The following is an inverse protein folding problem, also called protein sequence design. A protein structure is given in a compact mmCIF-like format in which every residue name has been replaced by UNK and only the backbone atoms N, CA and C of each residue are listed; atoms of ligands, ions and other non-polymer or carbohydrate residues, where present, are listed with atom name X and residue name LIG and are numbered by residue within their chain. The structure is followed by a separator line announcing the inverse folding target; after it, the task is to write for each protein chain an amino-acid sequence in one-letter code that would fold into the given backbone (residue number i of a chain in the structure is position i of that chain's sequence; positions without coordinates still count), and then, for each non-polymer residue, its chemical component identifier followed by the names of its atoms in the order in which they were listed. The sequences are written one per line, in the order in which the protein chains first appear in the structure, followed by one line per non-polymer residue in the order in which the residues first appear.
data_IF_074923198373
#
_entry.id   IF_074923198373
#
_cell.length_a   1.000
_cell.length_b   1.000
_cell.length_c   1.000
_cell.angle_alpha   90.00
_cell.angle_beta   90.00
_cell.angle_gamma   90.00
#
_symmetry.space_group_name_H-M   'P 1'
#
loop_
_entity.id
_entity.type
_entity.pdbx_description
1 polymer ?
#
# COMPACT_ATOMS: atom_id res chain seq x y z
N UNK A 1 5.89 9.18 -8.13
CA UNK A 1 6.09 8.08 -7.38
C UNK A 1 6.45 7.78 -6.27
N UNK A 2 7.93 8.74 -6.00
CA UNK A 2 8.55 8.33 -4.90
C UNK A 2 8.06 9.03 -3.23
N UNK A 3 7.56 9.86 -3.41
CA UNK A 3 7.01 10.25 -2.49
C UNK A 3 5.62 9.47 -2.09
N UNK A 4 4.87 9.00 -2.83
CA UNK A 4 3.65 7.88 -2.66
C UNK A 4 4.17 7.03 -2.09
N UNK A 5 5.29 6.10 -2.79
CA UNK A 5 6.10 5.20 -2.35
C UNK A 5 6.23 5.16 -0.98
N UNK A 6 6.94 6.59 -0.32
CA UNK A 6 7.50 6.31 0.80
C UNK A 6 6.31 6.52 1.92
N UNK A 7 5.18 7.18 1.36
CA UNK A 7 3.73 7.01 2.14
C UNK A 7 3.40 5.73 2.66
N UNK A 8 3.64 4.98 1.37
CA UNK A 8 2.66 3.90 1.92
C UNK A 8 3.67 2.70 2.55
N UNK A 9 5.06 3.23 2.37
CA UNK A 9 5.83 2.38 2.88
C UNK A 9 5.95 2.67 4.63
N UNK A 10 5.43 4.08 5.14
CA UNK A 10 5.60 4.36 6.35
C UNK A 10 4.43 3.75 7.20
N UNK A 11 3.56 3.87 6.11
CA UNK A 11 2.12 3.15 6.65
C UNK A 11 1.95 1.36 6.92
N UNK A 12 3.50 0.86 6.27
CA UNK A 12 3.31 -0.46 6.39
C UNK A 12 4.71 -0.80 7.42
N UNK A 13 5.53 -0.17 7.68
CA UNK A 13 5.93 -0.06 8.63
C UNK A 13 5.34 -0.20 10.05
N UNK A 14 4.27 1.32 10.42
CA UNK A 14 3.16 1.44 11.53
C UNK A 14 3.04 0.43 11.46
N UNK A 15 2.16 -0.39 10.28
CA UNK A 15 1.33 -1.83 11.09
C UNK A 15 1.93 -2.40 11.54
N UNK A 16 3.63 -2.71 10.78
CA UNK A 16 3.99 -3.83 11.32
C UNK A 16 4.17 -3.57 13.00
N UNK A 17 4.47 -2.17 13.32
CA UNK A 17 4.74 -1.53 14.44
C UNK A 17 3.39 -1.76 15.88
N UNK A 18 1.95 -1.51 15.04
CA UNK A 18 0.67 -1.56 15.22
C UNK A 18 -0.20 -2.44 14.65
N UNK A 19 -0.04 -3.94 14.87
CA UNK A 19 -1.10 -4.57 13.83
C UNK A 19 -2.22 -4.86 14.27
N UNK A 20 -2.89 -4.22 15.23
CA UNK A 20 -4.18 -3.71 15.36
C UNK A 20 -5.01 -3.00 14.83
N UNK A 21 -3.50 -1.96 14.31
CA UNK A 21 -4.50 -0.94 12.89
C UNK A 21 -3.75 -1.16 11.82
N UNK A 22 -3.54 -2.04 11.69
CA UNK A 22 -2.80 -2.61 10.21
C UNK A 22 -4.11 -2.73 9.15
N UNK A 23 -5.16 -2.66 9.33
CA UNK A 23 -6.30 -2.51 8.86
C UNK A 23 -6.67 -1.21 8.15
N UNK A 24 -6.48 -0.26 9.59
CA UNK A 24 -6.72 1.43 9.33
C UNK A 24 -5.12 1.92 8.34
N UNK A 25 -4.14 1.50 8.46
CA UNK A 25 -3.32 2.29 7.45
C UNK A 25 -3.01 1.34 6.34
N UNK A 26 -3.44 0.36 5.52
CA UNK A 26 -3.46 -0.11 5.21
C UNK A 26 -4.74 0.49 4.01
N UNK A 27 -5.81 0.79 4.16
CA UNK A 27 -6.92 1.70 3.73
C UNK A 27 -6.78 2.61 3.54
N UNK A 28 -5.79 3.60 4.57
CA UNK A 28 -4.99 4.92 4.21
C UNK A 28 -4.20 5.09 3.13
N UNK A 29 -3.02 3.64 3.25
CA UNK A 29 -2.11 3.45 1.84
C UNK A 29 -3.00 3.60 0.46
N UNK A 30 -4.10 2.71 0.61
CA UNK A 30 -5.20 2.24 -0.28
C UNK A 30 -5.77 3.73 -1.14
N UNK A 31 -6.21 4.46 -0.33
CA UNK A 31 -7.08 5.87 -0.61
C UNK A 31 -5.43 6.76 -1.04
N UNK A 32 -4.94 6.94 -0.44
CA UNK A 32 -3.40 7.80 -1.12
C UNK A 32 -3.37 6.95 -2.41
N UNK A 33 -3.11 5.69 -2.46
CA UNK A 33 -2.84 4.92 -3.87
C UNK A 33 -3.79 5.97 -5.00
N UNK A 34 -5.12 5.63 -4.47
CA UNK A 34 -6.31 5.85 -5.97
C UNK A 34 -6.23 7.19 -6.16
N UNK A 35 -5.93 7.97 -4.63
CA UNK A 35 -6.09 9.66 -4.85
C UNK A 35 -4.30 10.07 -5.62
N UNK A 36 -3.75 9.27 -5.69
CA UNK A 36 -2.62 9.87 -7.08
C UNK A 36 -3.10 9.63 -8.08
N UNK A 37 -3.63 7.89 -8.48
CA UNK A 37 -4.12 7.82 -9.68
C UNK A 37 -5.14 8.71 -10.30
N UNK A 38 -5.85 9.47 -9.03
CA UNK A 38 -7.28 10.62 -9.81
C UNK A 38 -6.51 11.77 -10.05
N UNK A 39 -5.34 11.92 -9.31
CA UNK A 39 -4.79 13.72 -9.51
C UNK A 39 -3.72 13.90 -10.08
N UNK A 40 -3.41 12.54 -10.73
CA UNK A 40 -2.07 12.38 -11.78
C UNK A 40 -2.50 12.03 -13.17
N UNK A 41 -2.37 12.49 -14.06
CA UNK A 41 -2.53 11.84 -15.11
C UNK A 41 -1.36 10.89 -15.67
N UNK A 42 -1.29 9.84 -15.15
CA UNK A 42 -0.29 9.04 -15.30
C UNK A 42 -0.47 8.20 -16.93
N UNK A 43 0.47 8.06 -17.31
CA UNK A 43 0.73 6.92 -18.52
C UNK A 43 0.57 5.40 -18.68
N UNK A 44 0.14 4.64 -19.37
CA UNK A 44 -0.17 3.61 -19.62
C UNK A 44 0.94 3.03 -18.73
N UNK A 45 1.94 2.85 -19.16
CA UNK A 45 3.68 2.62 -18.36
C UNK A 45 3.42 3.10 -17.24
N UNK A 46 2.70 4.30 -16.34
CA UNK A 46 3.04 4.84 -15.06
C UNK A 46 2.19 3.98 -14.24
N UNK A 47 0.83 3.51 -14.79
CA UNK A 47 -0.62 3.42 -14.67
C UNK A 47 0.27 1.54 -13.90
N UNK A 48 0.31 0.48 -14.84
CA UNK A 48 0.88 -0.60 -14.66
C UNK A 48 2.13 -0.56 -13.96
N UNK A 49 3.09 0.10 -14.01
CA UNK A 49 4.07 0.02 -12.72
C UNK A 49 3.47 0.84 -11.53
N UNK A 50 2.89 1.50 -10.99
CA UNK A 50 2.24 1.43 -9.93
C UNK A 50 1.58 -0.04 -8.93
N UNK A 51 0.64 -0.04 -10.24
CA UNK A 51 -0.31 -1.24 -9.97
C UNK A 51 0.48 -2.49 -9.78
N UNK A 52 1.23 -2.98 -10.59
CA UNK A 52 2.40 -3.91 -10.30
C UNK A 52 2.71 -3.32 -9.05
N UNK A 53 3.61 -2.76 -8.25
CA UNK A 53 4.19 -2.96 -7.47
C UNK A 53 3.32 -2.77 -5.69
N UNK A 54 2.17 -2.01 -6.33
CA UNK A 54 1.05 -2.40 -5.27
C UNK A 54 0.53 -3.60 -4.95
N UNK A 55 0.24 -4.40 -6.13
CA UNK A 55 0.02 -5.81 -6.31
C UNK A 55 1.03 -7.15 -5.50
N UNK A 56 2.35 -6.49 -6.13
CA UNK A 56 2.97 -7.40 -6.02
C UNK A 56 4.26 -7.42 -4.53
N UNK A 57 3.99 -6.10 -4.38
CA UNK A 57 5.02 -6.15 -2.82
C UNK A 57 4.64 -5.50 -1.96
N UNK A 58 3.21 -4.22 -1.87
CA UNK A 58 3.06 -3.89 -1.26
C UNK A 58 1.75 -4.15 -0.17
N UNK A 59 0.49 -4.52 -1.00
CA UNK A 59 -0.69 -5.26 -0.61
C UNK A 59 -0.24 -7.10 -0.02
N UNK A 60 0.74 -7.28 -0.41
CA UNK A 60 0.60 -8.85 0.27
C UNK A 60 1.33 -8.65 1.25
N UNK A 61 2.10 -7.52 1.45
CA UNK A 61 3.09 -7.02 2.69
C UNK A 61 2.06 -6.75 4.05
N UNK A 62 0.86 -6.19 3.48
CA UNK A 62 0.27 -5.72 4.53
C UNK A 62 -1.04 -6.66 5.00
N UNK A 63 -1.36 -7.27 3.59
CA UNK A 63 -2.31 -8.25 4.53
C UNK A 63 -1.50 -9.26 5.21
N UNK A 64 0.10 -9.70 5.14
CA UNK A 64 0.69 -10.88 5.65
C UNK A 64 0.30 -10.02 8.01
N UNK A 65 0.71 -8.62 7.72
CA UNK A 65 0.33 -7.91 8.58
C UNK A 65 -0.90 -8.86 9.64
N UNK A 66 -2.22 -7.87 8.73
CA UNK A 66 -3.37 -7.99 9.02
C UNK A 66 -4.14 -9.51 9.37
N UNK A 67 -3.81 -10.31 8.83
CA UNK A 67 -3.97 -11.81 9.05
C UNK A 67 -3.12 -12.40 9.81
N UNK A 68 -1.97 -12.06 10.23
CA UNK A 68 -0.81 -12.32 10.96
C UNK A 68 -0.60 -13.46 11.27
N UNK A 69 0.06 -14.16 10.74
CA UNK A 69 0.36 -15.91 10.81
C UNK A 69 -1.11 -16.15 10.95
N UNK A 70 -1.90 -15.94 10.50
CA UNK A 70 -3.58 -16.52 11.54
C UNK A 70 -3.36 -17.93 10.36
N UNK A 71 -3.05 -17.17 8.92
CA UNK A 71 -3.29 -18.76 7.88
C UNK A 71 -2.32 -19.88 7.90
N UNK A 72 -1.51 -19.95 8.51
CA UNK A 72 -0.50 -20.58 9.00
C UNK A 72 -0.95 -22.27 9.82
#
# INVERSE_FOLDING_TARGET
MEKLFQYIENHLKWSAQTPDHAKTFFNQAFGALQFYIIEHNLSADEFANLETKWNTTYKPAFEAIMYGGAEV
#
